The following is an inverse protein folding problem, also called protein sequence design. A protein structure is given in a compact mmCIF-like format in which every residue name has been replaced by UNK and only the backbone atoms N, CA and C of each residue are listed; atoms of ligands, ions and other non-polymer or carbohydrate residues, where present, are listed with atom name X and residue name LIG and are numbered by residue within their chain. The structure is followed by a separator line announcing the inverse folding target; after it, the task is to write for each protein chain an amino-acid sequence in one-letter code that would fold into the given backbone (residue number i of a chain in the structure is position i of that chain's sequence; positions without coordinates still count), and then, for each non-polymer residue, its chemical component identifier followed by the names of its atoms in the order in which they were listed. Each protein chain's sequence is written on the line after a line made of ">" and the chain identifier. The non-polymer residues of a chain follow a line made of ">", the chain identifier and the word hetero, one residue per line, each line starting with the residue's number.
data_IF_861044364347
#
_entry.id   IF_861044364347
#
_cell.length_a   1.000
_cell.length_b   1.000
_cell.length_c   1.000
_cell.angle_alpha   90.00
_cell.angle_beta   90.00
_cell.angle_gamma   90.00
#
_symmetry.space_group_name_H-M   'P 1'
#
loop_
_entity.id
_entity.type
_entity.pdbx_description
1 polymer ?
#
# COMPACT_ATOMS: atom_id res chain seq x y z
N UNK A 1 -17.52 -1.08 -5.98
CA UNK A 1 -17.11 0.32 -6.05
C UNK A 1 -16.76 0.38 -4.30
N UNK A 2 -15.38 1.05 -4.27
CA UNK A 2 -14.72 1.03 -2.73
C UNK A 2 -14.59 2.68 -2.47
N UNK A 3 -14.77 2.88 -1.44
CA UNK A 3 -14.94 4.42 -0.70
C UNK A 3 -13.68 4.29 0.22
N UNK A 4 -12.39 5.01 0.73
CA UNK A 4 -11.85 5.39 1.05
C UNK A 4 -12.46 6.49 2.27
N UNK A 5 -12.89 6.07 3.24
CA UNK A 5 -13.12 7.13 4.35
C UNK A 5 -12.55 8.06 5.40
N UNK A 6 -11.92 9.16 5.47
CA UNK A 6 -10.96 9.95 6.49
C UNK A 6 -12.32 9.86 7.46
N UNK A 7 -11.89 9.43 9.06
CA UNK A 7 -12.74 10.15 10.10
C UNK A 7 -12.35 10.59 10.83
N UNK A 8 -12.79 11.74 11.29
CA UNK A 8 -12.42 12.59 12.37
C UNK A 8 -13.00 11.71 13.87
N UNK A 9 -11.69 11.48 14.53
CA UNK A 9 -12.14 10.73 15.70
C UNK A 9 -12.57 11.37 17.05
N UNK A 10 -12.31 12.28 16.97
CA UNK A 10 -12.95 13.45 17.74
C UNK A 10 -14.58 13.60 17.80
N UNK A 11 -14.40 13.71 16.59
CA UNK A 11 -16.22 14.35 16.08
C UNK A 11 -17.04 13.17 16.05
N UNK A 12 -16.24 11.39 15.60
CA UNK A 12 -16.78 10.49 15.02
C UNK A 12 -17.12 10.98 13.57
N UNK A 13 -17.05 11.95 13.04
CA UNK A 13 -17.72 12.43 11.80
C UNK A 13 -16.66 12.32 10.47
N UNK A 14 -17.01 11.52 9.20
CA UNK A 14 -16.49 11.31 8.04
C UNK A 14 -16.09 12.94 7.45
N UNK A 15 -14.58 12.97 7.24
CA UNK A 15 -14.09 14.35 6.69
C UNK A 15 -14.20 14.37 5.35
N UNK A 16 -13.80 13.45 5.27
CA UNK A 16 -13.25 13.03 3.19
C UNK A 16 -13.72 11.60 3.06
N UNK A 17 -14.15 11.45 2.06
CA UNK A 17 -14.76 10.39 1.09
C UNK A 17 -14.11 10.61 -0.17
N UNK A 18 -13.77 9.44 -0.30
CA UNK A 18 -13.15 9.31 -1.73
C UNK A 18 -13.64 8.04 -2.49
N UNK A 19 -14.06 8.18 -3.49
CA UNK A 19 -14.64 6.86 -4.30
C UNK A 19 -13.63 6.61 -5.41
N UNK A 20 -13.43 4.61 -5.58
CA UNK A 20 -12.81 4.48 -6.35
C UNK A 20 -13.17 3.57 -7.40
N UNK A 21 -12.96 4.15 -8.80
CA UNK A 21 -14.42 2.85 -9.61
C UNK A 21 -13.35 1.29 -9.67
N UNK A 22 -12.45 0.97 -8.91
CA UNK A 22 -11.67 -0.59 -9.01
C UNK A 22 -11.84 -0.83 -7.59
N UNK A 23 -11.53 -2.01 -7.54
CA UNK A 23 -11.40 -2.45 -5.73
C UNK A 23 -9.92 -2.40 -5.24
N UNK A 24 -10.16 -1.84 -3.90
CA UNK A 24 -9.01 -1.44 -3.59
C UNK A 24 -8.98 -2.03 -1.92
N UNK A 25 -7.67 -2.85 -1.78
CA UNK A 25 -7.98 -3.80 -0.52
C UNK A 25 -7.11 -4.13 0.64
N UNK A 26 -5.73 -3.32 0.83
CA UNK A 26 -5.35 -2.48 1.94
C UNK A 26 -4.64 -1.33 2.05
N UNK A 27 -4.35 -0.47 3.22
CA UNK A 27 -3.65 0.50 3.10
C UNK A 27 -2.50 0.81 4.33
N UNK A 28 -1.88 1.17 3.78
CA UNK A 28 -0.46 1.24 5.09
C UNK A 28 0.16 2.88 4.88
N UNK A 29 0.32 3.50 6.12
CA UNK A 29 0.82 4.41 5.90
C UNK A 29 2.36 4.67 6.09
N UNK A 30 3.20 6.00 5.46
CA UNK A 30 4.26 5.78 6.03
C UNK A 30 4.57 6.16 7.55
N UNK A 31 6.23 6.52 7.97
CA UNK A 31 6.18 6.70 9.31
C UNK A 31 5.55 8.15 9.74
N UNK A 32 6.07 9.06 8.98
CA UNK A 32 5.28 10.31 8.92
C UNK A 32 4.42 10.98 9.06
N UNK A 33 2.97 9.52 8.50
CA UNK A 33 1.58 10.07 8.35
C UNK A 33 1.80 10.99 7.54
N UNK A 34 2.42 11.56 6.65
CA UNK A 34 1.79 12.40 5.00
C UNK A 34 1.53 12.08 4.11
N UNK A 35 2.00 9.99 3.83
CA UNK A 35 1.66 9.71 2.48
C UNK A 35 1.17 8.43 3.52
N UNK A 36 -0.13 7.86 2.29
CA UNK A 36 -0.53 6.49 2.88
C UNK A 36 -0.24 5.83 1.51
N UNK A 37 0.01 4.12 1.31
CA UNK A 37 0.05 3.31 0.08
C UNK A 37 -1.18 2.71 0.05
N UNK A 38 -2.18 2.42 -0.80
CA UNK A 38 -3.67 2.19 -1.09
C UNK A 38 -3.15 0.67 -2.48
N UNK A 39 -3.69 -0.55 -1.92
CA UNK A 39 -3.26 -1.39 -3.05
C UNK A 39 -4.23 -2.01 -3.80
N UNK A 40 -4.46 -1.98 -5.19
CA UNK A 40 -5.69 -1.99 -5.42
C UNK A 40 -6.01 -3.53 -6.64
N UNK A 41 -7.22 -3.78 -7.00
CA UNK A 41 -7.56 -5.30 -7.25
C UNK A 41 -6.76 -4.71 -9.19
N UNK A 42 -6.13 -4.36 -9.54
CA UNK A 42 -5.66 -3.69 -10.52
C UNK A 42 -4.11 -4.03 -11.18
N UNK A 43 -3.67 -4.59 -9.78
CA UNK A 43 -2.18 -4.65 -9.45
C UNK A 43 -1.14 -3.08 -9.25
N UNK A 44 -1.91 -2.51 -9.37
CA UNK A 44 -1.04 -0.96 -8.35
C UNK A 44 -0.84 -0.99 -7.26
N UNK A 45 -0.01 -0.02 -6.94
CA UNK A 45 -0.31 0.64 -5.80
C UNK A 45 0.03 2.32 -5.55
N UNK A 46 -1.46 2.84 -5.00
CA UNK A 46 -1.24 4.54 -5.19
C UNK A 46 -0.49 4.89 -4.10
N UNK A 47 -0.04 5.41 -4.15
CA UNK A 47 1.05 6.66 -3.35
C UNK A 47 -0.05 7.91 -3.08
N UNK A 48 -0.13 8.14 -1.81
CA UNK A 48 -1.50 9.09 -1.99
C UNK A 48 -0.78 10.50 -1.02
N UNK A 49 -0.92 11.53 -0.91
CA UNK A 49 -0.57 12.48 0.48
C UNK A 49 -1.53 12.69 1.07
N UNK A 50 -1.29 12.92 2.39
CA UNK A 50 -2.46 13.21 3.38
C UNK A 50 -1.82 14.66 3.95
N UNK A 51 -2.97 15.79 4.15
CA UNK A 51 -4.14 15.55 4.11
C UNK A 51 -4.89 16.02 2.66
N UNK A 52 -4.03 16.32 1.93
CA UNK A 52 -4.58 17.00 0.58
C UNK A 52 -5.20 15.97 -0.21
N UNK A 53 -5.11 14.85 -0.07
CA UNK A 53 -5.48 13.48 -0.47
C UNK A 53 -5.01 13.49 -2.18
N UNK A 54 -3.52 14.28 -2.94
CA UNK A 54 -3.59 14.19 -4.10
C UNK A 54 -2.61 13.07 -4.58
N UNK A 55 -3.00 11.64 -5.49
CA UNK A 55 -2.08 10.97 -5.53
C UNK A 55 -1.15 11.55 -6.42
N UNK A 56 0.05 11.31 -5.93
CA UNK A 56 1.86 11.50 -5.82
C UNK A 56 1.98 10.57 -7.35
N UNK A 57 1.78 9.38 -6.99
CA UNK A 57 2.39 8.28 -8.02
C UNK A 57 1.12 6.99 -8.20
N UNK A 58 1.58 6.33 -9.46
CA UNK A 58 0.76 4.76 -9.41
C UNK A 58 2.31 4.01 -9.64
N UNK A 59 2.42 2.96 -8.71
CA UNK A 59 3.54 2.08 -8.60
C UNK A 59 2.87 0.70 -9.56
N UNK A 60 3.45 0.61 -10.67
CA UNK A 60 2.66 -1.00 -11.60
C UNK A 60 3.20 -1.71 -10.71
N UNK A 61 2.84 -2.26 -9.43
CA UNK A 61 3.80 -3.25 -8.69
C UNK A 61 3.90 -4.59 -8.82
N UNK A 62 2.79 -5.33 -9.62
CA UNK A 62 2.06 -6.99 -10.15
C UNK A 62 1.17 -6.59 -11.19
N UNK A 63 1.36 -8.08 -12.04
CA UNK A 63 0.81 -8.79 -13.00
C UNK A 63 -0.60 -8.39 -12.77
N UNK A 64 -1.19 -8.86 -11.40
CA UNK A 64 -2.61 -8.68 -10.89
C UNK A 64 -2.74 -7.86 -9.78
N UNK A 65 -3.94 -8.32 -8.82
CA UNK A 65 -4.19 -7.42 -8.06
C UNK A 65 -3.71 -7.67 -6.97
N UNK A 66 -2.48 -6.97 -6.23
CA UNK A 66 -2.35 -6.41 -5.02
C UNK A 66 -3.36 -6.15 -3.97
N UNK A 67 -2.81 -7.63 -2.70
CA UNK A 67 -3.99 -7.80 -1.55
C UNK A 67 -3.38 -7.51 -0.69
N UNK A 68 -1.88 -7.04 0.06
CA UNK A 68 -1.32 -6.73 1.04
C UNK A 68 -0.24 -5.65 0.82
N UNK A 69 0.11 -4.89 1.67
CA UNK A 69 0.87 -4.00 1.54
C UNK A 69 1.69 -3.97 3.50
N UNK A 70 2.71 -4.18 3.15
CA UNK A 70 3.77 -3.78 4.66
C UNK A 70 4.72 -3.10 4.90
N UNK A 71 4.69 -2.01 5.64
CA UNK A 71 5.69 -0.80 5.65
C UNK A 71 7.13 -1.46 6.87
N UNK A 72 8.58 -1.29 6.34
CA UNK A 72 9.26 -1.47 7.83
C UNK A 72 8.49 -0.48 8.75
N UNK A 73 9.04 -0.18 10.03
CA UNK A 73 9.24 0.38 10.82
C UNK A 73 10.34 1.11 11.26
N UNK A 74 11.39 1.54 10.65
CA UNK A 74 12.20 2.20 9.91
C UNK A 74 12.27 2.95 8.49
N UNK A 75 10.93 2.77 7.90
CA UNK A 75 10.79 3.25 6.60
C UNK A 75 11.26 3.50 5.86
N UNK A 76 12.23 2.63 5.93
CA UNK A 76 13.38 2.36 4.58
C UNK A 76 12.22 1.39 3.35
N UNK A 77 11.60 0.51 3.39
CA UNK A 77 11.31 -0.65 2.56
C UNK A 77 9.43 -0.60 3.02
N UNK A 78 8.52 -1.05 1.79
CA UNK A 78 7.49 -1.81 1.93
C UNK A 78 7.28 -2.54 1.07
N UNK A 79 6.85 -3.63 1.14
CA UNK A 79 6.74 -4.89 0.57
C UNK A 79 4.81 -5.08 0.31
N UNK A 80 4.83 -5.73 -1.19
CA UNK A 80 3.12 -5.87 -1.51
C UNK A 80 3.13 -7.39 -2.04
N UNK A 81 2.41 -8.04 -1.61
CA UNK A 81 1.84 -9.00 -2.42
C UNK A 81 0.66 -9.29 -3.54
N UNK A 82 0.86 -10.26 -3.95
CA UNK A 82 -0.05 -10.27 -5.70
C UNK A 82 -0.77 -11.56 -5.64
N UNK A 83 -2.13 -11.59 -6.23
CA UNK A 83 -2.68 -12.43 -7.23
C UNK A 83 -1.53 -13.31 -8.02
N UNK A 84 -0.78 -12.48 -8.53
CA UNK A 84 0.02 -13.25 -9.55
C UNK A 84 1.27 -14.02 -9.08
N UNK A 85 1.30 -14.75 -7.45
CA UNK A 85 2.05 -15.07 -6.41
C UNK A 85 3.46 -14.70 -6.50
N UNK A 86 3.49 -14.04 -6.78
CA UNK A 86 4.85 -12.80 -5.95
C UNK A 86 4.65 -12.18 -4.87
N UNK A 87 5.87 -11.58 -4.53
CA UNK A 87 5.69 -10.46 -3.36
C UNK A 87 7.08 -9.09 -4.05
N UNK A 88 6.79 -8.12 -4.43
CA UNK A 88 7.77 -7.13 -4.58
C UNK A 88 7.78 -6.01 -3.31
N UNK A 89 9.37 -5.42 -3.58
CA UNK A 89 9.59 -5.24 -2.22
C UNK A 89 10.48 -3.64 -3.08
N UNK A 90 10.23 -2.33 -2.31
CA UNK A 90 10.05 -1.32 -2.93
C UNK A 90 10.87 -0.20 -1.70
N UNK A 91 12.10 0.85 -2.07
CA UNK A 91 12.21 1.87 -1.50
C UNK A 91 11.02 3.17 -0.97
N UNK A 92 11.09 3.18 0.05
CA UNK A 92 9.90 4.04 0.40
C UNK A 92 10.23 5.58 0.09
N UNK A 93 11.35 5.86 -0.02
CA UNK A 93 11.77 7.44 -0.64
C UNK A 93 12.09 7.32 -1.95
N UNK A 94 12.46 6.46 -2.81
CA UNK A 94 12.98 6.60 -4.01
C UNK A 94 11.49 6.05 -4.93
N UNK A 95 10.85 5.22 -4.23
CA UNK A 95 9.56 4.73 -4.92
C UNK A 95 10.10 3.40 -6.19
N UNK A 96 10.88 2.90 -6.16
CA UNK A 96 11.26 1.70 -7.16
C UNK A 96 11.66 0.57 -6.59
N UNK A 97 10.75 -0.24 -7.22
CA UNK A 97 11.20 -1.81 -6.98
C UNK A 97 12.67 -2.17 -6.73
N UNK A 98 12.83 -2.98 -5.86
CA UNK A 98 14.28 -3.26 -5.47
C UNK A 98 14.49 -4.96 -5.93
N UNK A 99 13.15 -5.93 -5.77
CA UNK A 99 13.69 -7.18 -5.69
C UNK A 99 11.82 -7.40 -5.89
N UNK A 100 12.01 -8.69 -6.29
CA UNK A 100 10.78 -9.55 -6.68
C UNK A 100 10.80 -10.92 -6.38
N UNK A 101 10.09 -11.52 -5.16
CA UNK A 101 10.28 -12.54 -4.97
C UNK A 101 9.14 -13.65 -5.79
N UNK A 102 9.72 -14.71 -6.26
CA UNK A 102 8.69 -15.95 -7.41
C UNK A 102 8.83 -17.07 -6.49
N UNK A 103 9.28 -17.22 -5.16
CA UNK A 103 10.06 -18.41 -4.54
C UNK A 103 9.09 -18.30 -3.19
N UNK A 104 8.74 -18.30 -2.44
CA UNK A 104 8.08 -18.94 -1.20
C UNK A 104 8.95 -20.17 -0.31
N UNK A 105 10.16 -19.48 -0.52
CA UNK A 105 11.32 -19.97 0.24
C UNK A 105 10.65 -19.65 1.98
N UNK A 106 10.08 -20.21 2.85
CA UNK A 106 9.54 -20.44 4.07
C UNK A 106 9.61 -18.86 4.60
N UNK A 107 9.55 -17.84 4.69
CA UNK A 107 10.00 -16.81 5.61
C UNK A 107 9.25 -15.56 5.14
N UNK A 108 8.16 -15.26 4.78
CA UNK A 108 7.51 -14.26 4.18
C UNK A 108 6.10 -13.34 5.25
N UNK A 109 5.23 -13.95 5.29
CA UNK A 109 4.18 -14.00 6.07
C UNK A 109 4.87 -13.94 7.93
N UNK A 110 5.79 -14.38 8.37
CA UNK A 110 6.01 -14.24 9.68
C UNK A 110 7.27 -12.90 9.58
N UNK A 111 7.53 -12.55 8.16
CA UNK A 111 8.76 -11.08 8.07
C UNK A 111 7.80 -9.93 7.84
N UNK A 112 6.43 -10.04 7.47
CA UNK A 112 5.75 -8.54 7.45
C UNK A 112 4.98 -8.72 8.93
N UNK A 113 5.13 -9.48 9.78
CA UNK A 113 4.17 -9.36 10.96
C UNK A 113 5.87 -9.12 11.77
N UNK A 114 6.87 -9.08 11.41
CA UNK A 114 8.53 -9.13 12.44
C UNK A 114 9.23 -8.02 11.95
N UNK A 115 8.75 -7.10 11.26
CA UNK A 115 8.63 -5.65 10.72
C UNK A 115 7.91 -4.89 11.37
#
# INVERSE_FOLDING_TARGET
>A
EDELTIVDVRKLKPVHKQKFPYEINEIAWNKTGDLFFITTGLGFVEVVNYPSLDVVCKLNAHTAGCYCIAMDPLDRYFAVGSADSLVSLWNVKELLCIKTFTKLEYVFIYYIELL
#
